data_IF_429476293938
#
_entry.id   IF_429476293938
#
_cell.length_a   1.000
_cell.length_b   1.000
_cell.length_c   1.000
_cell.angle_alpha   90.00
_cell.angle_beta   90.00
_cell.angle_gamma   90.00
#
_symmetry.space_group_name_H-M   'P 1'
#
loop_
_entity.id
_entity.type
_entity.pdbx_description
1 polymer ?
#
# COMPACT_ATOMS: atom_id res chain seq x y z
N UNK A 1 1.54 5.20 3.52
CA UNK A 1 1.35 4.68 4.68
C UNK A 1 0.36 5.08 5.37
N UNK A 2 -0.49 4.77 6.27
CA UNK A 2 -1.57 4.67 6.85
C UNK A 2 -2.12 4.56 8.27
N UNK A 3 -2.65 4.57 9.13
CA UNK A 3 -2.84 5.09 10.29
C UNK A 3 -2.69 3.94 11.82
N UNK A 4 -2.26 2.23 10.90
CA UNK A 4 -1.98 1.13 11.14
C UNK A 4 -0.09 0.39 11.08
N UNK A 5 0.39 1.32 9.71
CA UNK A 5 1.43 1.01 9.70
C UNK A 5 2.41 2.14 8.97
N UNK A 6 3.34 2.80 10.11
CA UNK A 6 4.20 3.60 9.88
C UNK A 6 5.51 3.22 8.45
N UNK A 7 6.01 4.63 8.09
CA UNK A 7 6.91 4.60 7.35
C UNK A 7 8.63 3.61 7.46
N UNK A 8 8.81 3.46 8.97
CA UNK A 8 9.47 2.76 9.63
C UNK A 8 9.50 2.03 9.81
N UNK A 9 8.15 1.31 9.64
CA UNK A 9 8.03 -0.10 9.65
C UNK A 9 7.45 -1.09 8.85
N UNK A 10 7.34 -0.28 7.80
CA UNK A 10 7.50 -0.45 6.21
C UNK A 10 9.32 -0.91 6.08
N UNK A 11 10.15 0.22 6.15
CA UNK A 11 11.44 -0.04 6.15
C UNK A 11 11.92 -1.09 6.92
N UNK A 12 11.41 -1.84 7.97
CA UNK A 12 12.27 -2.74 8.84
C UNK A 12 12.13 -3.73 8.13
N UNK A 13 11.14 -4.02 7.61
CA UNK A 13 10.33 -5.63 7.27
C UNK A 13 11.05 -5.15 5.69
N UNK A 14 11.26 -4.65 5.12
CA UNK A 14 11.65 -4.45 3.62
C UNK A 14 12.72 -4.64 3.76
N UNK A 15 13.94 -4.15 4.78
CA UNK A 15 15.02 -4.41 4.68
C UNK A 15 14.85 -6.30 5.38
N UNK A 16 14.14 -6.77 6.56
CA UNK A 16 14.03 -8.36 6.82
C UNK A 16 14.16 -8.92 5.49
N UNK A 17 13.13 -8.87 4.83
CA UNK A 17 12.70 -9.77 3.24
C UNK A 17 13.99 -9.30 2.35
N UNK A 18 14.72 -8.27 1.98
CA UNK A 18 15.70 -8.33 1.27
C UNK A 18 16.97 -8.86 2.00
N UNK A 19 17.15 -9.19 3.44
CA UNK A 19 18.51 -9.79 3.94
C UNK A 19 17.81 -10.69 3.91
N UNK A 20 16.59 -11.71 3.52
CA UNK A 20 16.33 -12.99 3.32
C UNK A 20 16.52 -13.66 2.20
N UNK A 21 16.38 -12.61 0.90
CA UNK A 21 15.87 -12.75 -0.24
C UNK A 21 14.77 -13.22 -0.37
N UNK A 22 13.40 -12.88 0.52
CA UNK A 22 12.67 -13.46 0.30
C UNK A 22 10.99 -12.61 -0.75
N UNK A 23 11.77 -11.48 -0.76
CA UNK A 23 11.57 -10.54 -1.90
C UNK A 23 12.76 -9.50 -2.98
N UNK A 24 11.98 -8.98 -4.15
CA UNK A 24 13.34 -8.67 -4.67
C UNK A 24 12.75 -6.63 -4.95
N UNK A 25 11.50 -6.60 -4.48
CA UNK A 25 10.49 -5.27 -4.14
C UNK A 25 9.52 -4.91 -3.55
N UNK A 26 9.58 -4.01 -2.81
CA UNK A 26 8.55 -3.43 -1.88
C UNK A 26 7.85 -2.59 -2.11
N UNK A 27 6.85 -1.95 -2.88
CA UNK A 27 5.85 -0.74 -3.06
C UNK A 27 5.32 -0.36 -2.02
N UNK A 28 5.41 0.48 -1.40
CA UNK A 28 5.08 1.15 -0.35
C UNK A 28 3.80 2.52 -0.82
N UNK A 29 2.56 2.29 -0.74
CA UNK A 29 1.18 2.67 -0.77
C UNK A 29 1.12 3.80 0.38
N UNK A 30 0.96 5.30 -0.45
CA UNK A 30 0.63 6.26 0.89
C UNK A 30 -0.90 6.45 0.68
N UNK A 31 -1.90 6.15 1.78
CA UNK A 31 -3.00 6.07 1.94
C UNK A 31 -3.26 7.62 2.51
N UNK A 32 -4.42 8.29 2.03
CA UNK A 32 -4.64 9.37 2.75
C UNK A 32 -5.44 9.21 4.10
N UNK A 33 -4.73 10.23 5.31
CA UNK A 33 -5.83 10.50 6.52
C UNK A 33 -7.22 10.59 6.43
N UNK A 34 -7.95 9.42 6.38
CA UNK A 34 -9.21 9.48 6.07
C UNK A 34 -9.78 8.36 6.81
N UNK A 35 -10.67 8.10 7.96
CA UNK A 35 -11.47 7.16 8.48
C UNK A 35 -11.53 5.67 8.24
N UNK A 36 -12.25 6.38 6.75
CA UNK A 36 -12.64 4.71 6.44
C UNK A 36 -11.24 4.38 4.94
N UNK A 37 -10.03 4.77 5.41
CA UNK A 37 -8.29 4.00 4.93
C UNK A 37 -7.93 3.66 6.28
N UNK A 38 -8.04 2.98 7.00
CA UNK A 38 -7.11 2.10 8.10
C UNK A 38 -6.36 1.06 7.50
N UNK A 39 -6.81 0.28 6.26
CA UNK A 39 -5.97 -0.19 5.58
C UNK A 39 -5.87 -0.47 4.30
N UNK A 40 -4.65 -0.59 3.67
CA UNK A 40 -4.97 -0.95 1.88
C UNK A 40 -5.82 -1.97 1.45
N UNK A 41 -6.07 -2.76 1.94
CA UNK A 41 -6.99 -4.34 1.76
C UNK A 41 -8.27 -3.44 1.70
N UNK A 42 -8.49 -2.67 2.75
CA UNK A 42 -9.74 -1.90 2.69
C UNK A 42 -10.60 -1.71 1.40
N UNK A 43 -9.31 -0.60 0.64
CA UNK A 43 -9.59 0.36 -0.40
C UNK A 43 -9.04 -0.61 -1.82
N UNK A 44 -8.52 -1.41 -1.59
CA UNK A 44 -8.28 -2.30 -2.79
C UNK A 44 -7.60 -3.89 -2.78
N UNK A 45 -7.85 -4.56 -3.14
CA UNK A 45 -7.72 -6.02 -3.25
C UNK A 45 -7.76 -6.39 -4.58
N UNK A 46 -6.48 -7.45 -5.13
CA UNK A 46 -5.99 -8.26 -5.90
C UNK A 46 -6.93 -9.44 -6.14
N UNK A 47 -7.52 -9.59 -7.36
CA UNK A 47 -8.94 -10.60 -7.35
C UNK A 47 -8.34 -11.22 -8.71
N UNK A 48 -7.74 -11.07 -9.43
CA UNK A 48 -6.86 -11.53 -10.61
C UNK A 48 -5.54 -10.89 -11.48
N UNK A 49 -4.76 -11.98 -11.86
CA UNK A 49 -3.68 -11.29 -12.50
C UNK A 49 -3.45 -10.13 -12.98
N UNK A 50 -4.40 -9.40 -13.26
CA UNK A 50 -4.58 -7.93 -14.50
C UNK A 50 -5.44 -7.43 -13.38
N UNK A 51 -6.31 -7.85 -12.27
CA UNK A 51 -8.08 -7.01 -11.89
C UNK A 51 -7.89 -6.27 -10.44
N UNK A 52 -7.95 -5.11 -10.05
CA UNK A 52 -8.28 -5.15 -8.51
C UNK A 52 -9.71 -4.56 -8.65
N UNK A 53 -10.31 -4.86 -7.39
CA UNK A 53 -11.25 -4.12 -7.06
C UNK A 53 -10.83 -2.72 -5.70
N UNK A 54 -11.36 -1.56 -6.17
CA UNK A 54 -11.04 -0.68 -5.67
C UNK A 54 -12.03 0.34 -4.82
N UNK A 55 -11.83 1.26 -4.29
CA UNK A 55 -12.39 2.10 -3.49
C UNK A 55 -12.39 3.92 -4.47
N UNK A 56 -12.80 3.90 -5.44
CA UNK A 56 -12.41 5.01 -6.39
C UNK A 56 -12.09 6.22 -6.01
N UNK A 57 -12.55 6.68 -5.25
CA UNK A 57 -12.27 7.88 -4.21
C UNK A 57 -10.93 7.76 -3.54
N UNK A 58 -10.96 7.19 -2.94
CA UNK A 58 -9.14 6.82 -2.50
C UNK A 58 -8.47 6.55 -3.42
N UNK A 59 -8.32 5.51 -4.21
CA UNK A 59 -7.31 4.94 -5.19
C UNK A 59 -6.79 5.78 -6.21
N UNK A 60 -7.98 6.62 -6.62
CA UNK A 60 -7.98 8.07 -7.47
C UNK A 60 -6.61 9.43 -6.83
N UNK A 61 -7.23 9.22 -5.51
CA UNK A 61 -6.25 10.36 -4.60
C UNK A 61 -4.67 9.94 -4.43
N UNK A 62 -4.77 8.92 -4.42
CA UNK A 62 -3.34 8.20 -4.23
C UNK A 62 -2.63 8.22 -5.71
N UNK A 63 -3.12 7.66 -6.48
CA UNK A 63 -2.50 7.50 -8.16
C UNK A 63 -2.40 8.73 -8.64
N UNK A 64 -3.15 9.66 -8.55
CA UNK A 64 -3.41 10.75 -9.54
C UNK A 64 -2.48 11.99 -9.21
N UNK A 65 -2.17 11.68 -8.10
CA UNK A 65 -0.65 12.73 -7.31
C UNK A 65 1.14 12.36 -8.17
N UNK A 66 0.83 11.27 -8.57
CA UNK A 66 2.11 11.02 -9.23
C UNK A 66 2.27 11.78 -10.67
N UNK A 67 1.98 12.77 -10.89
CA UNK A 67 2.87 13.72 -11.60
C UNK A 67 3.24 15.09 -10.92
#
# INVERSE_FOLDING_TARGET
>A
MSERTTPQGVEFLAQALFKHRQAERVIAVELPKHRSCMHLDTVMTHIDIDTFSVYPEVVRRTFSAGR
#
